data_IF_128441140181
#
_entry.id   IF_128441140181
#
_cell.length_a   1.000
_cell.length_b   1.000
_cell.length_c   1.000
_cell.angle_alpha   90.00
_cell.angle_beta   90.00
_cell.angle_gamma   90.00
#
_symmetry.space_group_name_H-M   'P 1'
#
loop_
_entity.id
_entity.type
_entity.pdbx_description
1 polymer ?
#
# COMPACT_ATOMS: atom_id res chain seq x y z
N UNK A 1 6.87 -12.16 -0.86
CA UNK A 1 7.15 -12.05 -2.31
C UNK A 1 7.69 -11.00 -2.45
N UNK A 2 9.05 -10.32 -2.44
CA UNK A 2 9.70 -8.93 -2.66
C UNK A 2 8.88 -8.10 -4.01
N UNK A 3 7.75 -7.08 -3.81
CA UNK A 3 7.96 -7.03 -5.46
C UNK A 3 8.98 -5.79 -6.04
N UNK A 4 9.47 -5.54 -6.72
CA UNK A 4 10.52 -4.91 -7.61
C UNK A 4 10.12 -4.17 -8.90
N UNK A 5 10.42 -3.03 -8.51
CA UNK A 5 9.85 -1.98 -10.05
C UNK A 5 11.07 -1.28 -10.19
N UNK A 6 11.33 -1.10 -12.01
CA UNK A 6 12.49 -0.40 -12.39
C UNK A 6 11.70 1.19 -12.45
N UNK A 7 12.66 2.14 -11.77
CA UNK A 7 12.31 3.36 -11.51
C UNK A 7 12.91 4.23 -12.55
N UNK A 8 12.73 5.36 -13.13
CA UNK A 8 13.28 6.23 -13.87
C UNK A 8 13.69 7.62 -13.09
N UNK A 9 14.87 7.69 -12.80
CA UNK A 9 15.00 9.25 -12.08
C UNK A 9 14.56 10.35 -12.76
N UNK A 10 14.08 11.37 -12.21
CA UNK A 10 13.42 12.56 -12.89
C UNK A 10 14.59 13.81 -12.09
N UNK A 11 14.76 14.38 -13.55
CA UNK A 11 15.55 15.69 -13.08
C UNK A 11 14.79 17.06 -12.75
N UNK A 12 13.60 16.97 -13.89
CA UNK A 12 12.78 18.14 -13.69
C UNK A 12 11.36 17.92 -13.27
N UNK A 13 11.40 18.58 -12.19
CA UNK A 13 9.78 18.61 -11.19
C UNK A 13 9.08 19.52 -11.92
N UNK A 14 7.76 19.60 -11.23
CA UNK A 14 6.48 20.70 -11.21
C UNK A 14 5.35 19.84 -11.95
N UNK A 15 4.43 20.67 -12.60
CA UNK A 15 2.98 20.11 -12.61
C UNK A 15 3.15 19.70 -14.26
N UNK A 16 3.71 20.46 -14.83
CA UNK A 16 3.76 20.12 -16.41
C UNK A 16 4.13 19.08 -16.98
N UNK A 17 6.14 18.94 -15.69
CA UNK A 17 6.11 17.71 -16.41
C UNK A 17 5.54 16.54 -15.48
N UNK A 18 5.00 16.64 -14.81
CA UNK A 18 4.27 15.51 -13.90
C UNK A 18 2.85 15.22 -15.04
N UNK A 19 2.44 15.80 -16.02
CA UNK A 19 1.34 15.55 -16.51
C UNK A 19 1.89 15.36 -17.93
N UNK A 20 3.26 15.43 -18.54
CA UNK A 20 4.10 15.29 -19.30
C UNK A 20 4.04 13.39 -19.09
N UNK A 21 4.84 13.15 -18.06
CA UNK A 21 4.86 11.67 -17.40
C UNK A 21 3.64 10.73 -17.93
N UNK A 22 2.82 11.01 -17.31
CA UNK A 22 1.33 10.37 -17.32
C UNK A 22 0.70 10.17 -18.74
N UNK A 23 0.84 11.37 -19.27
CA UNK A 23 0.49 10.76 -20.92
C UNK A 23 1.38 10.21 -21.76
N UNK A 24 3.07 9.82 -21.17
CA UNK A 24 3.97 9.14 -21.69
C UNK A 24 3.58 7.72 -21.15
N UNK A 25 2.37 7.69 -20.06
CA UNK A 25 1.84 6.52 -19.40
C UNK A 25 2.70 5.97 -18.28
N UNK A 26 3.60 7.04 -17.67
CA UNK A 26 4.50 7.19 -16.57
C UNK A 26 3.67 7.64 -15.43
N UNK A 27 3.50 7.09 -14.03
CA UNK A 27 2.85 6.95 -12.67
C UNK A 27 3.89 8.39 -12.23
N UNK A 28 4.80 9.44 -12.58
CA UNK A 28 5.09 10.01 -11.36
C UNK A 28 5.50 10.02 -9.78
N UNK A 29 6.55 9.73 -8.98
CA UNK A 29 6.40 9.71 -7.79
C UNK A 29 7.66 10.27 -6.75
N UNK A 30 7.77 10.10 -5.65
CA UNK A 30 9.02 10.64 -5.21
C UNK A 30 9.53 9.53 -4.30
N UNK A 31 10.83 9.55 -3.91
CA UNK A 31 11.81 8.59 -2.68
C UNK A 31 11.84 9.71 -1.30
N UNK A 32 11.41 9.49 -0.14
CA UNK A 32 11.62 10.87 0.77
C UNK A 32 12.36 9.47 2.19
N UNK A 33 12.82 10.38 2.86
CA UNK A 33 13.22 10.10 4.13
C UNK A 33 14.55 9.50 4.50
N UNK A 34 14.72 9.09 5.64
CA UNK A 34 16.70 8.80 5.66
C UNK A 34 17.04 9.91 5.63
N UNK A 35 18.25 9.60 5.52
CA UNK A 35 19.25 11.02 5.75
C UNK A 35 19.74 11.54 3.54
N UNK A 36 19.29 10.97 2.73
CA UNK A 36 19.15 11.70 1.52
C UNK A 36 18.22 12.44 1.40
N UNK A 37 18.46 13.19 0.33
CA UNK A 37 17.33 13.85 -0.51
C UNK A 37 16.17 13.53 -1.16
N UNK A 38 15.11 13.82 -1.14
CA UNK A 38 13.86 13.41 -2.19
C UNK A 38 14.98 13.47 -3.39
N UNK A 39 14.01 11.92 -3.81
CA UNK A 39 14.32 11.58 -5.14
C UNK A 39 13.08 11.82 -6.04
N UNK A 40 13.09 12.64 -7.36
CA UNK A 40 11.82 12.76 -8.39
C UNK A 40 11.92 11.28 -8.71
N UNK A 41 10.77 10.18 -9.07
CA UNK A 41 11.44 9.28 -9.79
C UNK A 41 9.58 8.95 -10.73
N UNK A 42 9.89 8.57 -11.68
CA UNK A 42 8.62 7.97 -12.82
C UNK A 42 8.50 6.31 -12.90
N UNK A 43 7.63 5.53 -12.52
CA UNK A 43 7.46 4.06 -12.82
C UNK A 43 6.23 3.99 -13.55
N UNK A 44 6.74 3.05 -14.72
CA UNK A 44 5.61 2.59 -15.48
C UNK A 44 4.66 2.17 -15.27
N UNK A 45 3.16 2.73 -16.15
CA UNK A 45 1.92 2.62 -15.01
C UNK A 45 1.27 1.19 -15.04
N UNK A 46 1.51 0.26 -16.20
CA UNK A 46 1.63 -1.08 -16.24
C UNK A 46 1.92 -1.57 -14.74
N UNK A 47 2.82 -1.55 -14.51
CA UNK A 47 3.97 -2.39 -13.56
C UNK A 47 3.50 -1.74 -12.55
N UNK A 48 3.15 -0.58 -12.42
CA UNK A 48 2.17 0.27 -11.06
C UNK A 48 1.06 -0.74 -10.39
N UNK A 49 0.09 -0.72 -11.72
CA UNK A 49 -1.18 -1.68 -11.73
C UNK A 49 -1.13 -2.82 -11.19
N UNK A 50 -0.08 -3.29 -12.06
CA UNK A 50 0.07 -4.80 -11.54
C UNK A 50 0.45 -4.99 -9.76
N UNK A 51 1.34 -3.75 -9.30
CA UNK A 51 2.05 -3.92 -7.91
C UNK A 51 0.31 -4.02 -6.80
N UNK A 52 0.02 -2.56 -7.52
CA UNK A 52 -1.55 -2.11 -6.43
C UNK A 52 -2.57 -3.43 -6.43
N UNK A 53 -2.25 -4.23 -7.81
CA UNK A 53 -3.60 -5.43 -7.52
C UNK A 53 -2.87 -6.35 -6.77
N UNK A 54 -1.89 -6.25 -6.68
CA UNK A 54 -1.31 -7.51 -5.65
C UNK A 54 -2.10 -7.83 -4.58
N UNK A 55 -2.51 -6.37 -3.93
CA UNK A 55 -3.11 -5.94 -2.57
C UNK A 55 -1.95 -6.03 -1.65
N UNK A 56 -1.12 -6.12 -1.96
CA UNK A 56 -0.08 -6.26 -0.96
C UNK A 56 1.32 -4.96 -1.49
N UNK A 57 0.73 -3.94 -1.93
CA UNK A 57 1.63 -3.03 -2.33
C UNK A 57 1.95 -1.99 -1.38
N UNK A 58 0.98 -1.52 -0.44
CA UNK A 58 0.64 -0.71 0.84
C UNK A 58 1.36 -1.18 2.04
N UNK A 59 1.80 -2.98 2.15
CA UNK A 59 2.06 -3.31 3.33
C UNK A 59 3.29 -3.67 2.90
N UNK A 60 3.37 -4.48 1.99
CA UNK A 60 5.04 -4.87 1.56
C UNK A 60 6.10 -3.93 1.43
N UNK A 61 7.66 -4.10 1.76
CA UNK A 61 9.00 -3.36 1.45
C UNK A 61 9.19 -4.03 -0.33
N UNK A 62 8.89 -2.71 -0.66
CA UNK A 62 9.87 -2.80 -2.37
C UNK A 62 11.16 -2.62 -2.74
N UNK A 63 11.32 -3.55 -3.38
CA UNK A 63 12.60 -3.18 -4.29
C UNK A 63 12.87 -2.05 -5.55
N UNK A 64 13.33 -0.87 -5.16
CA UNK A 64 13.21 0.32 -6.55
C UNK A 64 14.13 -0.18 -6.98
N UNK A 65 14.46 -0.26 -8.19
CA UNK A 65 15.72 0.10 -9.11
C UNK A 65 16.20 0.73 -9.38
N UNK A 66 17.12 2.26 -9.48
CA UNK A 66 17.07 2.98 -10.33
C UNK A 66 18.82 3.19 -10.47
N UNK A 67 19.37 3.54 -11.92
CA UNK A 67 20.59 3.55 -12.12
C UNK A 67 21.64 2.36 -11.61
N UNK A 68 20.97 0.86 -11.79
CA UNK A 68 21.57 -0.17 -11.36
C UNK A 68 22.21 -0.37 -9.59
N UNK A 69 21.30 0.45 -8.92
CA UNK A 69 21.16 0.24 -7.55
C UNK A 69 19.66 0.13 -6.67
N UNK A 70 20.08 -0.79 -6.47
CA UNK A 70 18.56 -1.26 -5.31
C UNK A 70 18.61 -0.90 -4.01
N UNK A 71 17.40 0.20 -3.84
CA UNK A 71 16.85 0.36 -2.63
C UNK A 71 15.30 0.31 -2.52
N UNK A 72 15.72 -0.38 -0.87
CA UNK A 72 14.28 -0.87 -0.39
C UNK A 72 13.63 0.32 0.69
N UNK A 73 12.20 0.19 -0.29
CA UNK A 73 11.14 1.34 -0.17
C UNK A 73 10.24 0.80 0.95
N UNK A 74 8.82 1.74 1.15
CA UNK A 74 7.97 1.64 1.68
C UNK A 74 6.44 2.36 0.93
N UNK A 75 5.44 2.13 0.42
CA UNK A 75 4.67 2.91 -0.39
C UNK A 75 4.24 3.22 0.98
N UNK A 76 4.05 4.92 0.85
CA UNK A 76 3.51 5.63 1.91
C UNK A 76 1.80 5.69 1.73
N UNK A 77 1.78 6.29 0.50
CA UNK A 77 0.91 6.51 -0.13
C UNK A 77 0.98 6.14 -1.62
N UNK A 78 -0.58 6.44 -1.92
CA UNK A 78 -0.79 6.18 -3.80
C UNK A 78 -2.10 7.53 -3.66
N UNK A 79 -1.89 8.49 -4.75
CA UNK A 79 -3.02 9.28 -5.23
C UNK A 79 -3.73 8.67 -6.03
N UNK A 80 -5.06 8.40 -6.59
CA UNK A 80 -5.90 7.79 -7.37
C UNK A 80 -6.41 8.92 -7.91
N UNK A 81 -6.84 8.45 -9.45
CA UNK A 81 -8.00 10.11 -10.00
C UNK A 81 -9.22 9.70 -9.37
N UNK A 82 -9.92 10.74 -8.93
CA UNK A 82 -11.35 9.98 -8.19
C UNK A 82 -12.34 9.93 -9.85
N UNK A 83 -12.07 10.21 -10.67
CA UNK A 83 -12.90 9.19 -11.73
C UNK A 83 -12.78 8.14 -12.80
N UNK A 84 -11.16 8.07 -12.90
CA UNK A 84 -10.63 7.14 -13.48
C UNK A 84 -10.13 5.95 -12.58
N UNK A 85 -10.10 6.57 -11.14
CA UNK A 85 -9.17 5.01 -10.38
C UNK A 85 -7.75 5.12 -10.81
N UNK A 86 -7.48 5.95 -12.01
CA UNK A 86 -5.88 5.68 -12.29
C UNK A 86 -4.94 6.35 -11.14
N UNK A 87 -4.16 5.24 -10.68
CA UNK A 87 -2.86 6.06 -9.79
C UNK A 87 -1.79 7.26 -10.56
N UNK A 88 -2.01 8.18 -10.24
CA UNK A 88 -1.52 10.08 -10.42
C UNK A 88 -0.38 10.09 -9.75
N UNK A 89 0.26 9.66 -8.66
CA UNK A 89 1.06 9.76 -7.61
C UNK A 89 1.34 8.71 -7.01
N UNK A 90 2.96 8.59 -6.64
CA UNK A 90 3.13 7.62 -5.53
C UNK A 90 4.10 8.30 -4.68
N UNK A 91 3.96 8.02 -3.28
CA UNK A 91 5.26 8.40 -2.79
C UNK A 91 5.89 6.75 -1.78
N UNK A 92 6.73 7.02 -2.37
CA UNK A 92 7.96 5.68 -1.57
C UNK A 92 8.77 6.37 -0.16
N UNK A 93 8.72 5.77 0.72
CA UNK A 93 9.55 5.97 1.98
C UNK A 93 10.97 5.28 2.51
N UNK A 94 11.83 5.74 2.28
CA UNK A 94 13.22 4.74 2.71
C UNK A 94 13.02 4.53 3.99
N UNK A 95 13.19 3.28 3.79
CA UNK A 95 12.74 2.26 5.16
C UNK A 95 14.36 1.52 5.16
N UNK A 96 14.76 1.80 7.02
CA UNK A 96 15.97 0.60 7.26
C UNK A 96 14.79 -0.37 8.19
N UNK A 97 15.31 -1.43 8.39
CA UNK A 97 14.73 -2.66 9.02
C UNK A 97 14.25 -1.89 10.52
N UNK A 98 15.02 -1.17 11.30
CA UNK A 98 14.66 -1.18 12.38
C UNK A 98 13.59 0.36 12.54
N UNK A 99 13.18 0.87 11.41
CA UNK A 99 12.51 2.26 11.41
C UNK A 99 11.11 1.65 11.97
N UNK A 100 10.46 2.39 13.14
CA UNK A 100 9.09 2.50 13.09
C UNK A 100 8.35 2.70 12.07
N UNK A 101 7.48 2.38 11.48
CA UNK A 101 6.75 2.93 10.04
C UNK A 101 5.05 2.60 10.44
N UNK A 102 3.97 3.45 10.36
CA UNK A 102 3.14 3.38 10.55
C UNK A 102 2.33 2.53 8.79
N UNK A 103 1.78 1.94 8.93
CA UNK A 103 1.48 1.11 7.30
C UNK A 103 -0.52 0.59 7.77
N UNK A 104 -0.61 0.77 6.94
CA UNK A 104 -2.42 0.14 7.02
C UNK A 104 -2.43 -0.90 6.39
N UNK A 105 -2.77 -2.11 6.83
CA UNK A 105 -2.58 -3.74 7.02
C UNK A 105 -4.11 -3.99 7.06
N UNK A 106 -4.60 -5.23 5.85
CA UNK A 106 -5.65 -5.47 5.77
C UNK A 106 -6.33 -6.26 6.74
N UNK A 107 -7.41 -6.46 6.53
CA UNK A 107 -7.98 -7.06 7.73
C UNK A 107 -8.95 -8.32 6.73
N UNK A 108 -8.57 -9.54 7.17
CA UNK A 108 -9.04 -11.14 6.88
C UNK A 108 -10.06 -11.44 7.61
N UNK A 109 -11.21 -11.14 7.65
CA UNK A 109 -12.26 -12.34 8.39
C UNK A 109 -12.55 -13.71 8.17
N UNK A 110 -12.53 -14.66 9.54
CA UNK A 110 -12.15 -15.80 9.74
C UNK A 110 -12.76 -16.36 10.40
N UNK A 111 -14.14 -17.37 10.42
CA UNK A 111 -14.71 -18.46 10.84
C UNK A 111 -16.36 -17.67 10.73
N UNK A 112 -16.49 -17.02 9.73
CA UNK A 112 -18.22 -16.75 9.10
C UNK A 112 -19.17 -17.66 9.36
N UNK A 113 -18.45 -18.62 9.22
CA UNK A 113 -19.57 -19.60 8.98
C UNK A 113 -20.03 -20.62 10.57
N UNK A 114 -19.31 -20.39 11.47
CA UNK A 114 -19.36 -20.81 12.80
C UNK A 114 -20.28 -19.60 13.31
N UNK A 115 -19.72 -18.52 13.08
CA UNK A 115 -20.78 -17.05 13.85
C UNK A 115 -22.50 -17.44 13.78
N UNK A 116 -22.68 -17.58 15.40
CA UNK A 116 -24.28 -18.15 15.73
C UNK A 116 -25.65 -16.86 15.02
N UNK A 117 -24.47 -15.76 15.07
CA UNK A 117 -25.38 -14.60 14.71
C UNK A 117 -25.61 -14.46 12.90
N UNK A 118 -24.46 -14.61 12.07
CA UNK A 118 -25.05 -15.38 10.62
C UNK A 118 -25.50 -16.69 10.76
N UNK A 119 -25.74 -17.56 11.51
CA UNK A 119 -26.79 -18.76 11.36
C UNK A 119 -28.09 -18.62 11.90
N UNK A 120 -28.19 -17.11 12.38
CA UNK A 120 -29.58 -16.78 12.26
C UNK A 120 -30.12 -15.53 11.70
N UNK A 121 -29.59 -15.68 10.88
CA UNK A 121 -29.81 -14.99 9.23
C UNK A 121 -29.26 -13.12 9.74
N UNK A 122 -28.01 -13.34 10.81
CA UNK A 122 -28.06 -11.58 10.60
C UNK A 122 -27.04 -11.39 9.32
N UNK A 123 -26.67 -10.27 9.17
CA UNK A 123 -25.67 -9.43 8.43
C UNK A 123 -24.23 -9.24 9.10
N UNK A 124 -22.80 -9.24 8.55
CA UNK A 124 -21.51 -8.88 8.96
C UNK A 124 -21.48 -7.64 7.98
N UNK A 125 -21.71 -6.71 8.88
CA UNK A 125 -20.92 -5.18 8.31
C UNK A 125 -19.56 -4.78 8.82
N UNK A 126 -19.34 -5.01 7.38
CA UNK A 126 -17.82 -4.90 7.89
C UNK A 126 -17.39 -3.32 7.66
N UNK A 127 -17.12 -2.06 8.56
CA UNK A 127 -17.11 -0.68 8.77
C UNK A 127 -15.60 -0.69 8.23
N UNK A 128 -14.43 -1.56 8.40
CA UNK A 128 -13.04 -1.47 7.94
C UNK A 128 -12.50 -2.44 7.36
N UNK A 129 -11.69 -2.52 6.28
CA UNK A 129 -11.39 -3.29 5.47
C UNK A 129 -9.76 -3.87 5.78
N UNK A 130 -9.27 -2.57 6.40
CA UNK A 130 -8.15 -1.92 6.70
C UNK A 130 -7.36 -1.29 8.27
N UNK A 131 -6.46 -1.69 8.87
CA UNK A 131 -5.73 -0.94 10.12
C UNK A 131 -4.47 -0.40 10.03
N UNK A 132 -4.58 0.78 10.96
CA UNK A 132 -3.07 1.43 10.90
C UNK A 132 -2.80 0.67 11.94
N UNK A 133 -1.38 0.03 11.35
CA UNK A 133 -0.30 -0.70 12.87
C UNK A 133 0.88 -0.10 12.68
N UNK A 134 1.68 0.31 13.76
CA UNK A 134 2.67 0.55 14.15
C UNK A 134 3.47 -0.69 14.53
N UNK A 135 4.45 -0.67 13.12
CA UNK A 135 5.35 -2.16 13.28
C UNK A 135 6.84 -1.43 12.94
N UNK A 136 8.13 -2.32 13.39
CA UNK A 136 9.12 -1.92 12.58
C UNK A 136 9.28 -2.42 10.86
N UNK A 137 9.77 -2.00 10.32
CA UNK A 137 9.62 -2.50 8.88
C UNK A 137 10.09 -3.73 8.47
N UNK A 138 11.50 -4.33 8.73
CA UNK A 138 11.41 -5.70 9.21
C UNK A 138 10.57 -6.59 9.48
N UNK A 139 9.46 -6.45 9.98
CA UNK A 139 8.39 -7.46 10.59
C UNK A 139 6.96 -6.89 10.09
N UNK A 140 6.77 -6.24 9.08
CA UNK A 140 5.18 -5.64 8.43
C UNK A 140 4.74 -7.17 8.48
N UNK A 141 3.23 -7.55 9.51
CA UNK A 141 2.44 -8.28 8.39
C UNK A 141 1.90 -8.35 7.39
N UNK A 142 1.21 -9.46 6.62
CA UNK A 142 0.48 -9.23 5.31
C UNK A 142 -0.61 -8.93 5.74
N UNK A 143 -1.34 -9.41 6.48
CA UNK A 143 -3.02 -9.66 6.75
C UNK A 143 -2.81 -9.62 8.16
N UNK A 144 -4.23 -9.21 8.52
CA UNK A 144 -4.30 -9.35 10.23
C UNK A 144 -5.91 -9.94 9.95
N UNK A 145 -5.46 -11.02 11.06
CA UNK A 145 -7.23 -12.06 11.40
C UNK A 145 -7.84 -11.54 12.22
N UNK A 146 -9.02 -11.39 12.39
CA UNK A 146 -9.83 -11.13 12.86
C UNK A 146 -11.10 -12.55 12.56
N UNK A 147 -11.10 -13.06 14.11
CA UNK A 147 -11.72 -14.20 14.47
C UNK A 147 -13.62 -13.92 14.85
N UNK A 148 -14.87 -13.83 13.81
CA UNK A 148 -15.80 -13.49 13.91
C UNK A 148 -17.19 -15.21 14.99
N UNK A 149 -16.09 -15.73 14.49
CA UNK A 149 -17.19 -17.32 14.97
C UNK A 149 -17.49 -17.03 16.62
N UNK A 150 -17.28 -16.18 16.96
CA UNK A 150 -18.49 -15.84 18.30
C UNK A 150 -19.38 -15.02 18.72
N UNK A 151 -19.48 -14.23 17.09
CA UNK A 151 -20.02 -13.13 17.31
C UNK A 151 -21.84 -13.11 17.21
N UNK A 152 -22.91 -12.38 17.88
CA UNK A 152 -24.02 -12.69 18.17
C UNK A 152 -24.45 -11.66 17.15
N UNK A 153 -25.72 -11.15 17.31
CA UNK A 153 -26.81 -10.21 16.81
C UNK A 153 -26.75 -9.35 17.22
N UNK A 154 -25.55 -8.22 17.13
CA UNK A 154 -25.96 -6.96 17.63
C UNK A 154 -24.32 -6.46 17.89
N UNK A 155 -23.58 -7.64 18.27
CA UNK A 155 -22.03 -7.11 18.73
C UNK A 155 -21.16 -7.04 17.69
N UNK A 156 -19.98 -6.13 18.70
CA UNK A 156 -19.56 -5.74 16.71
C UNK A 156 -17.98 -5.70 17.71
N UNK A 157 -16.86 -6.16 16.56
CA UNK A 157 -15.66 -6.65 16.73
C UNK A 157 -14.94 -5.24 16.84
N UNK A 158 -14.22 -4.73 17.96
CA UNK A 158 -13.38 -3.80 18.07
C UNK A 158 -11.99 -3.94 17.77
N UNK A 159 -11.08 -3.42 17.31
CA UNK A 159 -9.38 -3.64 17.33
C UNK A 159 -9.20 -2.37 17.93
#
# INVERSE_FOLDING_TARGET
MSICLDVNVRENTGTGNARAARRAGMVPGVIYGGDEAPIAISVKYNEMLKAINSGQFLSNMIELSHDGKKQKVLTKDVDFHPVSDMPVHVDFYRVTAKSIIEVEVSVKFVGEEDSPGLKQGGTLNVVRYSVEVKCPAGEIPDELTADVSKLEIGDALKI
#
